data_IF_722063406915
#
_entry.id   IF_722063406915
#
_cell.length_a   1.000
_cell.length_b   1.000
_cell.length_c   1.000
_cell.angle_alpha   90.00
_cell.angle_beta   90.00
_cell.angle_gamma   90.00
#
_symmetry.space_group_name_H-M   'P 1'
#
loop_
_entity.id
_entity.type
_entity.pdbx_description
1 polymer ?
#
# COMPACT_ATOMS: atom_id res chain seq x y z
N UNK A 1 3.22 16.72 6.96
CA UNK A 1 3.27 15.22 6.65
C UNK A 1 2.84 13.97 8.31
N UNK A 2 3.46 14.31 9.56
CA UNK A 2 2.91 14.02 10.07
C UNK A 2 1.68 13.99 11.10
N UNK A 3 1.85 15.50 10.74
CA UNK A 3 0.04 16.48 11.50
C UNK A 3 -0.98 16.21 10.81
N UNK A 4 -1.12 15.75 9.44
CA UNK A 4 -2.02 15.19 8.38
C UNK A 4 -2.15 13.88 8.95
N UNK A 5 -1.20 13.09 9.16
CA UNK A 5 -0.88 11.78 9.45
C UNK A 5 -1.80 11.24 10.69
N UNK A 6 -1.65 12.38 11.99
CA UNK A 6 -2.34 12.35 13.01
C UNK A 6 -3.60 12.76 12.68
N UNK A 7 -4.10 13.87 12.30
CA UNK A 7 -5.71 14.19 12.10
C UNK A 7 -6.17 13.31 11.25
N UNK A 8 -5.77 12.43 10.04
CA UNK A 8 -6.39 11.65 9.09
C UNK A 8 -6.97 10.36 10.37
N UNK A 9 -5.70 9.93 10.98
CA UNK A 9 -5.67 8.81 11.71
C UNK A 9 -7.00 9.24 12.91
N UNK A 10 -6.99 10.78 13.80
CA UNK A 10 -7.86 10.93 14.44
C UNK A 10 -9.45 10.84 13.70
N UNK A 11 -9.61 11.12 12.44
CA UNK A 11 -10.97 11.06 12.37
C UNK A 11 -11.48 9.72 12.11
N UNK A 12 -12.88 10.03 12.58
CA UNK A 12 -13.87 9.06 13.35
C UNK A 12 -13.72 7.83 11.88
N UNK A 13 -13.89 8.43 10.67
CA UNK A 13 -14.32 7.67 9.77
C UNK A 13 -13.82 6.67 8.95
N UNK A 14 -12.33 7.13 9.16
CA UNK A 14 -10.90 6.93 8.58
C UNK A 14 -10.66 5.43 9.78
N UNK A 15 -10.85 5.62 11.54
CA UNK A 15 -10.72 5.21 12.19
C UNK A 15 -11.94 3.60 11.83
N UNK A 16 -12.92 3.73 11.12
CA UNK A 16 -13.41 2.88 11.52
C UNK A 16 -13.32 1.97 10.27
N UNK A 17 -12.97 2.56 9.43
CA UNK A 17 -12.64 1.52 7.77
C UNK A 17 -10.86 1.19 8.10
N UNK A 18 -10.12 1.40 8.69
CA UNK A 18 -8.99 0.80 9.75
C UNK A 18 -9.89 -0.76 10.00
N UNK A 19 -11.01 -0.46 11.54
CA UNK A 19 -11.21 -1.52 12.25
C UNK A 19 -11.75 -2.15 11.20
N UNK A 20 -12.49 -1.97 10.87
CA UNK A 20 -13.96 -2.97 9.38
C UNK A 20 -12.27 -3.63 9.09
N UNK A 21 -11.47 -3.23 8.42
CA UNK A 21 -10.47 -4.31 7.91
C UNK A 21 -9.62 -5.06 8.18
N UNK A 22 -9.12 -4.50 9.49
CA UNK A 22 -7.99 -5.28 10.71
C UNK A 22 -8.96 -6.84 10.64
N UNK A 23 -10.51 -6.74 10.75
CA UNK A 23 -11.35 -7.61 10.72
C UNK A 23 -11.49 -8.48 10.04
N UNK A 24 -11.16 -8.12 8.53
CA UNK A 24 -10.95 -8.64 7.09
C UNK A 24 -9.75 -9.55 7.30
N UNK A 25 -9.09 -9.44 7.66
CA UNK A 25 -7.55 -10.23 7.53
C UNK A 25 -7.30 -12.13 6.59
N UNK A 26 -8.53 -12.59 7.76
CA UNK A 26 -8.82 -13.56 7.79
C UNK A 26 -9.73 -14.04 6.23
N UNK A 27 -10.00 -13.25 5.26
CA UNK A 27 -10.33 -13.41 3.82
C UNK A 27 -9.55 -14.22 3.23
N UNK A 28 -10.24 -14.93 2.27
CA UNK A 28 -8.84 -14.88 1.17
C UNK A 28 -8.80 -14.44 -0.06
N UNK A 29 -9.49 -13.45 -0.13
CA UNK A 29 -9.03 -12.20 -0.77
C UNK A 29 -9.33 -10.49 -0.38
N UNK A 30 -8.38 -9.99 -0.80
CA UNK A 30 -8.40 -8.82 -0.15
C UNK A 30 -9.45 -7.93 -0.60
N UNK A 31 -9.76 -6.91 0.45
CA UNK A 31 -10.76 -5.71 -0.03
C UNK A 31 -10.21 -4.84 0.74
N UNK A 32 -11.39 -3.25 0.49
CA UNK A 32 -11.04 -1.95 1.54
C UNK A 32 -11.57 -1.28 0.97
N UNK A 33 -11.05 0.12 1.02
CA UNK A 33 -12.23 1.47 0.50
C UNK A 33 -11.10 2.25 -0.51
N UNK A 34 -11.85 2.79 -1.66
CA UNK A 34 -11.30 3.77 -1.65
C UNK A 34 -12.00 5.45 -0.70
N UNK A 35 -11.28 6.52 -0.93
CA UNK A 35 -11.81 7.42 -0.32
C UNK A 35 -11.70 8.54 -1.61
N UNK A 36 -12.77 9.41 -1.37
CA UNK A 36 -12.93 10.75 -2.34
C UNK A 36 -12.44 11.70 -2.34
N UNK A 37 -12.02 12.57 -2.98
CA UNK A 37 -11.84 14.17 -2.19
C UNK A 37 -12.79 15.05 -1.54
N UNK A 38 -14.27 14.50 -1.68
CA UNK A 38 -15.04 14.98 -1.05
C UNK A 38 -15.28 14.38 0.42
N UNK A 39 -14.18 13.45 1.19
CA UNK A 39 -14.23 12.37 1.97
C UNK A 39 -14.72 11.68 2.25
N UNK A 40 -15.80 10.86 1.40
CA UNK A 40 -16.25 9.67 1.25
C UNK A 40 -15.95 8.90 1.01
N UNK A 41 -15.87 7.75 1.88
CA UNK A 41 -15.49 6.21 1.35
C UNK A 41 -16.58 5.06 0.72
N UNK A 42 -15.56 4.72 -0.46
CA UNK A 42 -16.89 3.88 -0.75
C UNK A 42 -16.12 2.04 -0.97
N UNK A 43 -16.74 1.43 -0.13
CA UNK A 43 -16.39 0.22 0.10
C UNK A 43 -15.95 -0.76 -1.63
N UNK A 44 -14.70 -1.38 -1.67
CA UNK A 44 -14.32 -2.56 -2.72
C UNK A 44 -14.09 -3.62 -2.26
N UNK A 45 -14.20 -4.37 -2.91
CA UNK A 45 -13.88 -5.84 -2.34
C UNK A 45 -13.61 -6.69 -3.63
N UNK A 46 -13.55 -8.07 -3.76
CA UNK A 46 -13.10 -8.44 -4.53
C UNK A 46 -14.41 -10.30 -5.14
N UNK A 47 -15.73 -9.60 -5.41
CA UNK A 47 -16.14 -10.31 -5.90
C UNK A 47 -16.30 -11.06 -7.00
N UNK A 48 -15.73 -10.47 -8.07
CA UNK A 48 -15.51 -10.55 -9.25
C UNK A 48 -14.31 -12.11 -9.45
N UNK A 49 -13.19 -12.28 -8.06
CA UNK A 49 -11.77 -12.61 -8.73
C UNK A 49 -12.08 -14.49 -8.54
N UNK A 50 -11.10 -15.42 -9.24
CA UNK A 50 -10.94 -16.63 -9.36
C UNK A 50 -10.03 -16.65 -7.57
N UNK A 51 -10.04 -18.02 -7.35
CA UNK A 51 -9.09 -18.48 -6.09
C UNK A 51 -7.81 -17.86 -6.33
N UNK A 52 -7.08 -17.88 -7.42
CA UNK A 52 -5.45 -17.73 -7.41
C UNK A 52 -6.07 -15.87 -7.86
N UNK A 53 -6.43 -15.29 -7.74
CA UNK A 53 -6.67 -13.94 -7.79
C UNK A 53 -7.02 -13.92 -6.19
N UNK A 54 -6.38 -12.95 -5.60
CA UNK A 54 -6.30 -12.24 -3.84
C UNK A 54 -6.60 -10.93 -4.24
N UNK A 55 -6.04 -9.97 -5.39
CA UNK A 55 -5.94 -9.03 -5.89
C UNK A 55 -7.03 -7.65 -5.00
N UNK A 56 -7.11 -6.98 -5.11
CA UNK A 56 -8.39 -5.41 -4.89
C UNK A 56 -8.25 -5.27 -6.23
N UNK A 57 -9.97 -5.62 -6.50
CA UNK A 57 -10.38 -4.58 -7.80
C UNK A 57 -10.87 -3.04 -7.66
N UNK A 58 -9.57 -1.90 -7.87
CA UNK A 58 -9.82 -0.25 -7.96
C UNK A 58 -10.29 0.39 -8.95
N UNK A 59 -11.01 0.99 -9.24
CA UNK A 59 -11.55 1.70 -10.65
C UNK A 59 -10.37 2.55 -11.02
N UNK A 60 -10.66 2.16 -12.39
CA UNK A 60 -9.67 2.69 -13.71
C UNK A 60 -9.40 4.53 -13.05
N UNK A 61 -8.25 4.50 -12.50
CA UNK A 61 -7.46 6.22 -12.19
C UNK A 61 -8.05 7.19 -13.72
N UNK A 62 -7.38 6.87 -14.37
CA UNK A 62 -8.03 7.60 -15.65
C UNK A 62 -9.42 8.23 -15.81
N UNK A 63 -10.57 7.15 -15.49
CA UNK A 63 -11.47 8.04 -15.43
C UNK A 63 -12.17 8.40 -14.41
N UNK A 64 -11.33 7.56 -13.05
CA UNK A 64 -12.25 8.20 -11.61
C UNK A 64 -10.98 9.39 -10.90
N UNK A 65 -11.12 10.32 -11.66
CA UNK A 65 -10.04 11.58 -11.20
C UNK A 65 -10.68 11.98 -9.53
N UNK A 66 -11.70 11.09 -8.96
CA UNK A 66 -12.13 12.03 -7.63
C UNK A 66 -11.79 11.15 -6.41
N UNK A 67 -10.96 10.08 -6.62
CA UNK A 67 -10.14 9.23 -5.63
C UNK A 67 -9.14 10.66 -5.61
N UNK A 68 -8.98 10.43 -4.16
CA UNK A 68 -7.99 10.75 -3.43
C UNK A 68 -7.11 9.61 -3.08
N UNK A 69 -7.13 8.24 -2.73
CA UNK A 69 -6.36 7.25 -1.79
C UNK A 69 -7.61 6.19 -1.79
N UNK A 70 -6.47 5.29 -0.93
CA UNK A 70 -7.16 3.92 -0.75
C UNK A 70 -6.59 2.93 0.47
N UNK A 71 -7.67 2.52 0.89
CA UNK A 71 -7.06 1.60 2.27
C UNK A 71 -7.58 -0.48 1.66
N UNK A 72 -6.79 -0.91 1.71
CA UNK A 72 -6.43 -2.26 2.10
C UNK A 72 -6.01 -3.69 2.29
N UNK A 73 -6.66 -4.56 2.77
CA UNK A 73 -6.38 -5.40 3.50
C UNK A 73 -4.85 -6.18 2.44
N UNK A 74 -4.23 -6.65 3.68
CA UNK A 74 -3.17 -7.80 2.62
C UNK A 74 -3.51 -9.15 3.38
N UNK A 75 -3.95 -9.98 3.14
CA UNK A 75 -5.07 -11.27 3.94
C UNK A 75 -3.63 -12.31 4.58
N UNK A 76 -4.12 -12.79 5.22
CA UNK A 76 -3.76 -13.90 5.96
C UNK A 76 -3.09 -15.06 5.36
N UNK A 77 -2.13 -15.66 5.50
CA UNK A 77 -1.65 -16.74 4.81
C UNK A 77 -2.38 -17.84 4.50
N UNK A 78 -2.95 -18.66 4.23
CA UNK A 78 -3.81 -19.52 3.44
C UNK A 78 -3.50 -21.19 2.85
N UNK A 79 -4.12 -22.09 3.05
CA UNK A 79 -4.16 -23.04 1.81
C UNK A 79 -4.94 -23.36 0.99
N UNK A 80 -5.17 -23.37 0.11
CA UNK A 80 -5.71 -23.79 -1.44
C UNK A 80 -5.76 -25.03 -1.76
N UNK A 81 -6.66 -25.65 -2.64
CA UNK A 81 -6.42 -26.89 -3.29
C UNK A 81 -6.35 -26.43 -4.63
N UNK A 82 -5.34 -26.99 -5.33
CA UNK A 82 -4.84 -26.40 -6.92
C UNK A 82 -5.98 -27.18 -7.50
N UNK A 83 -5.48 -26.68 -8.97
CA UNK A 83 -6.72 -27.73 -10.15
C UNK A 83 -6.33 -29.08 -9.76
N UNK A 84 -5.07 -30.15 -9.50
CA UNK A 84 -5.01 -30.98 -9.32
C UNK A 84 -5.50 -31.63 -8.05
N UNK A 85 -5.69 -31.26 -6.98
CA UNK A 85 -6.46 -31.44 -5.96
C UNK A 85 -5.21 -31.17 -5.01
N UNK A 86 -4.18 -30.99 -5.19
CA UNK A 86 -3.11 -30.97 -4.17
C UNK A 86 -3.34 -29.57 -3.29
N UNK A 87 -2.58 -30.10 -1.90
CA UNK A 87 -3.07 -28.73 -1.32
C UNK A 87 -1.96 -27.94 -0.90
N UNK A 88 -2.15 -26.96 -1.07
CA UNK A 88 -0.83 -25.51 -1.75
C UNK A 88 -1.12 -24.07 -0.61
N UNK A 89 0.03 -23.79 -0.31
CA UNK A 89 0.06 -22.39 0.49
C UNK A 89 0.12 -21.51 -0.32
N UNK A 90 -0.85 -20.55 -0.13
CA UNK A 90 -0.72 -18.96 -0.44
C UNK A 90 0.10 -18.38 0.46
N UNK A 91 1.26 -17.55 0.44
CA UNK A 91 2.23 -16.76 1.18
C UNK A 91 2.05 -15.18 0.53
N UNK A 92 1.16 -14.47 0.79
CA UNK A 92 1.15 -13.03 0.57
C UNK A 92 2.34 -12.26 1.62
N UNK A 93 2.82 -11.16 0.87
CA UNK A 93 4.01 -10.24 0.91
C UNK A 93 3.11 -9.41 2.21
N UNK A 94 3.56 -8.83 3.18
CA UNK A 94 2.59 -7.92 4.01
C UNK A 94 3.09 -6.71 3.77
N UNK A 95 3.22 -6.15 2.97
CA UNK A 95 3.87 -4.92 2.25
C UNK A 95 3.50 -4.65 1.00
N UNK A 96 2.79 -3.50 0.72
CA UNK A 96 2.50 -2.66 -0.94
C UNK A 96 3.13 -3.16 -1.82
N UNK A 97 2.28 -4.19 -2.70
CA UNK A 97 2.78 -4.74 -4.09
C UNK A 97 3.42 -3.65 -5.02
N UNK A 98 4.12 -4.04 -6.35
CA UNK A 98 4.26 -2.97 -7.18
C UNK A 98 3.38 -2.33 -7.79
N UNK A 99 1.88 -3.08 -8.03
CA UNK A 99 0.81 -2.65 -8.38
C UNK A 99 0.53 -1.67 -7.31
N UNK A 100 0.03 -1.66 -6.41
CA UNK A 100 0.13 -0.54 -5.36
C UNK A 100 0.93 0.29 -5.44
N UNK A 101 2.10 0.45 -5.35
CA UNK A 101 2.67 1.67 -5.98
C UNK A 101 2.46 1.86 -7.36
N UNK A 102 2.09 1.35 -8.11
CA UNK A 102 1.79 2.50 -9.75
C UNK A 102 0.30 2.53 -9.98
N UNK A 103 -0.68 2.44 -8.65
CA UNK A 103 -2.01 2.81 -8.59
C UNK A 103 -1.91 4.08 -8.03
N UNK A 104 -0.95 4.13 -7.11
CA UNK A 104 -0.90 5.49 -6.00
C UNK A 104 -0.33 6.37 -6.95
N UNK A 105 0.95 6.04 -7.70
CA UNK A 105 1.51 7.19 -8.60
C UNK A 105 0.14 7.87 -9.58
N UNK A 106 -0.52 6.84 -10.27
CA UNK A 106 -1.69 7.61 -10.75
C UNK A 106 -2.59 8.39 -10.45
N UNK A 107 -3.03 8.26 -9.00
CA UNK A 107 -3.81 8.52 -8.05
C UNK A 107 -2.76 10.14 -7.91
N UNK A 108 -1.17 9.94 -7.57
CA UNK A 108 -0.63 11.51 -7.67
C UNK A 108 -0.76 12.41 -9.08
N UNK A 109 -0.53 11.49 -10.40
CA UNK A 109 -0.38 11.93 -11.20
C UNK A 109 -2.48 12.70 -11.38
N UNK A 110 -3.13 12.41 -11.03
CA UNK A 110 -4.55 12.58 -11.39
C UNK A 110 -4.89 13.71 -10.10
N UNK A 111 -4.48 14.02 -9.30
CA UNK A 111 -4.05 15.12 -8.04
C UNK A 111 -3.46 16.41 -8.80
N UNK A 112 -2.16 15.91 -8.97
CA UNK A 112 -1.47 17.17 -9.95
C UNK A 112 -2.35 17.85 -11.14
N UNK A 113 -2.89 16.94 -12.31
CA UNK A 113 -3.44 17.36 -13.58
C UNK A 113 -5.01 17.96 -13.08
N UNK A 114 -5.72 17.76 -11.81
CA UNK A 114 -6.40 18.38 -11.14
C UNK A 114 -6.58 19.70 -10.25
N UNK A 115 -4.99 19.91 -9.92
CA UNK A 115 -4.96 21.26 -9.06
C UNK A 115 -5.06 20.80 -7.16
N UNK A 116 -4.80 19.12 -7.19
CA UNK A 116 -4.97 18.67 -5.88
C UNK A 116 -3.82 18.80 -5.23
N UNK A 117 -4.11 18.91 -3.60
CA UNK A 117 -2.53 18.95 -3.06
C UNK A 117 -1.75 17.70 -2.99
N UNK A 118 -0.93 17.29 -3.93
CA UNK A 118 -0.24 16.22 -3.61
C UNK A 118 0.12 15.40 -2.26
N UNK A 119 0.61 16.07 -1.89
CA UNK A 119 0.95 15.14 -0.13
C UNK A 119 -0.69 14.42 0.26
N UNK A 120 -1.77 15.27 -0.05
CA UNK A 120 -2.93 14.60 0.09
C UNK A 120 -3.39 13.09 -0.16
N UNK A 121 -2.83 12.95 -1.28
CA UNK A 121 -2.86 11.34 -1.95
C UNK A 121 -2.09 10.58 -0.76
N UNK A 122 -2.91 9.07 -0.80
CA UNK A 122 -2.58 8.00 0.39
C UNK A 122 -2.48 6.70 -0.16
N UNK A 123 -1.89 5.52 0.51
CA UNK A 123 -2.26 4.27 0.06
C UNK A 123 -2.20 3.78 1.21
N UNK A 124 -2.71 3.30 1.94
CA UNK A 124 -3.27 2.37 3.23
C UNK A 124 -3.00 0.50 3.38
N UNK A 125 -1.82 -0.13 3.65
CA UNK A 125 -2.39 -1.35 3.85
C UNK A 125 -2.57 -1.69 5.25
N UNK A 126 -3.41 -2.62 4.97
CA UNK A 126 -3.79 -2.77 6.45
C UNK A 126 -3.49 -4.85 6.63
N UNK A 127 -2.79 -5.48 7.68
CA UNK A 127 -2.38 -6.71 7.60
C UNK A 127 -2.12 -7.13 9.31
N UNK A 128 -2.28 -8.32 8.94
CA UNK A 128 -2.11 -9.04 10.76
C UNK A 128 -0.19 -9.02 11.09
N UNK A 129 0.58 -8.11 10.24
CA UNK A 129 2.22 -7.68 10.47
C UNK A 129 2.32 -6.61 10.78
N UNK A 130 1.06 -5.62 10.39
CA UNK A 130 0.60 -4.24 10.75
C UNK A 130 0.41 -3.74 9.64
N UNK A 131 0.13 -2.03 10.14
CA UNK A 131 -0.62 -1.44 9.20
C UNK A 131 0.30 -0.33 8.81
N UNK A 132 0.31 -0.13 7.22
CA UNK A 132 1.51 0.79 6.57
C UNK A 132 0.32 1.87 5.80
N UNK A 133 0.91 2.98 5.68
CA UNK A 133 1.07 4.06 4.78
C UNK A 133 1.78 4.78 4.04
N UNK A 134 1.41 5.29 2.51
CA UNK A 134 2.48 5.81 2.22
C UNK A 134 1.99 7.26 1.39
N UNK A 135 2.77 7.89 1.18
CA UNK A 135 2.13 9.57 0.77
C UNK A 135 3.54 9.79 0.02
N UNK A 136 3.14 10.75 -0.76
CA UNK A 136 3.46 11.41 -1.83
C UNK A 136 4.19 12.87 -1.23
N UNK A 137 5.64 12.70 -0.84
CA UNK A 137 6.33 13.72 -0.53
C UNK A 137 7.53 14.49 -1.16
N UNK A 138 7.17 13.83 -2.52
CA UNK A 138 7.75 14.62 -3.44
C UNK A 138 7.19 15.85 -4.41
N UNK A 139 8.11 16.40 -5.18
CA UNK A 139 7.37 17.37 -6.22
C UNK A 139 6.93 16.79 -7.48
N UNK A 140 6.16 17.62 -8.49
CA UNK A 140 5.82 17.26 -9.46
C UNK A 140 6.46 16.78 -10.75
N UNK A 141 7.69 17.05 -10.83
CA UNK A 141 9.36 16.75 -11.71
C UNK A 141 9.39 15.26 -11.31
N UNK A 142 9.07 14.88 -9.77
CA UNK A 142 9.49 13.15 -9.36
C UNK A 142 7.73 12.39 -9.68
N UNK A 143 6.99 12.81 -10.07
CA UNK A 143 5.75 11.97 -10.59
C UNK A 143 6.12 11.19 -11.68
N UNK A 144 5.94 9.94 -11.77
CA UNK A 144 6.45 8.63 -12.18
C UNK A 144 4.76 7.16 -13.03
N UNK A 145 4.95 7.03 -14.08
CA UNK A 145 3.49 6.42 -13.80
C UNK A 145 4.04 5.00 -14.69
N UNK A 146 3.60 4.15 -14.34
CA UNK A 146 3.69 3.13 -15.04
C UNK A 146 2.93 2.16 -16.04
N UNK A 147 3.24 1.49 -17.39
CA UNK A 147 2.60 0.80 -17.91
C UNK A 147 1.85 -0.94 -17.01
N UNK A 148 1.14 -1.38 -18.05
CA UNK A 148 0.86 -2.49 -17.20
C UNK A 148 1.74 -3.44 -17.48
N UNK A 149 2.38 -3.77 -18.16
CA UNK A 149 3.41 -4.80 -18.81
C UNK A 149 4.81 -4.38 -17.38
N UNK A 150 5.01 -3.57 -17.42
CA UNK A 150 5.97 -2.52 -16.71
C UNK A 150 5.99 -3.19 -15.04
N UNK A 151 4.31 -2.46 -14.76
CA UNK A 151 4.10 -2.92 -13.44
C UNK A 151 3.95 -4.65 -13.10
N UNK A 152 3.08 -5.66 -14.19
CA UNK A 152 3.80 -7.06 -14.24
C UNK A 152 5.09 -7.42 -13.91
N UNK A 153 5.97 -7.25 -14.80
CA UNK A 153 7.16 -7.66 -14.57
C UNK A 153 7.99 -7.36 -13.03
N UNK A 154 7.44 -5.87 -12.43
CA UNK A 154 8.01 -5.78 -11.21
C UNK A 154 7.62 -6.43 -10.21
N UNK A 155 6.36 -7.32 -10.33
CA UNK A 155 5.53 -8.23 -9.69
C UNK A 155 6.70 -9.35 -9.42
N UNK A 156 7.05 -9.86 -10.25
CA UNK A 156 7.94 -11.05 -10.25
C UNK A 156 9.36 -10.92 -9.66
N UNK A 157 9.61 -9.73 -10.36
CA UNK A 157 11.06 -9.13 -9.43
C UNK A 157 10.56 -8.94 -8.00
N UNK A 158 9.62 -8.49 -7.70
CA UNK A 158 9.31 -8.21 -6.03
C UNK A 158 9.46 -9.24 -5.12
N UNK A 159 8.43 -10.28 -5.72
CA UNK A 159 8.36 -11.65 -5.16
C UNK A 159 9.82 -12.20 -4.39
N UNK A 160 10.23 -12.14 -5.98
CA UNK A 160 11.82 -12.63 -5.29
C UNK A 160 12.80 -12.18 -4.69
N UNK A 161 12.74 -10.60 -4.80
CA UNK A 161 13.35 -9.71 -3.88
C UNK A 161 12.68 -9.63 -2.18
N UNK A 162 11.62 -10.07 -2.38
CA UNK A 162 10.98 -10.03 -0.91
C UNK A 162 11.09 -11.23 -0.30
N UNK A 163 11.25 -12.46 -1.01
CA UNK A 163 11.19 -14.06 -0.44
C UNK A 163 11.91 -14.16 0.85
N UNK A 164 12.98 -13.70 1.38
CA UNK A 164 13.70 -13.76 2.55
C UNK A 164 13.51 -12.58 3.65
N UNK A 165 12.23 -11.75 3.09
CA UNK A 165 12.74 -10.53 3.99
C UNK A 165 11.36 -10.31 4.61
N UNK A 166 9.86 -10.88 3.96
CA UNK A 166 8.61 -10.84 4.72
C UNK A 166 8.39 -10.84 6.11
N UNK A 167 9.31 -11.67 6.69
CA UNK A 167 9.10 -12.35 8.69
C UNK A 167 9.16 -11.18 9.35
N UNK A 168 10.56 -10.68 8.88
CA UNK A 168 11.15 -9.73 9.65
C UNK A 168 10.47 -8.35 9.29
N UNK A 169 9.80 -7.34 10.27
CA UNK A 169 9.67 -6.35 9.90
C UNK A 169 10.70 -5.58 9.40
N UNK A 170 11.74 -5.10 10.02
CA UNK A 170 12.59 -4.26 9.63
C UNK A 170 13.38 -4.78 8.22
N UNK A 171 13.53 -6.26 7.65
CA UNK A 171 13.69 -6.58 6.98
C UNK A 171 12.84 -6.31 5.55
N UNK A 172 11.58 -6.69 6.15
CA UNK A 172 10.31 -6.03 5.21
C UNK A 172 10.44 -4.86 4.50
N UNK A 173 10.10 -3.82 5.48
CA UNK A 173 10.42 -2.36 5.40
C UNK A 173 11.42 -1.33 4.31
N UNK A 174 12.66 -2.18 4.65
CA UNK A 174 13.74 -2.14 3.99
C UNK A 174 13.99 -2.81 2.81
N UNK A 175 13.31 -4.33 2.46
CA UNK A 175 13.14 -4.03 1.33
C UNK A 175 12.23 -4.02 0.47
N UNK A 176 11.29 -3.52 0.67
CA UNK A 176 9.94 -2.79 0.05
C UNK A 176 10.85 -1.28 -0.31
N UNK A 177 11.37 -0.66 0.29
CA UNK A 177 11.70 0.63 0.08
C UNK A 177 13.09 0.69 -0.66
N UNK A 178 14.19 0.36 -0.41
CA UNK A 178 15.16 -0.87 -1.30
C UNK A 178 14.43 -1.09 -2.87
N UNK A 179 13.35 -1.51 -2.67
CA UNK A 179 12.80 -1.89 -4.43
C UNK A 179 12.36 -0.72 -4.76
N UNK A 180 11.44 -0.48 -4.21
CA UNK A 180 11.18 1.22 -5.11
C UNK A 180 12.20 1.79 -5.78
N UNK A 181 13.04 2.33 -4.72
CA UNK A 181 14.61 2.89 -4.88
C UNK A 181 15.30 2.54 -6.05
N UNK A 182 15.38 1.08 -6.30
CA UNK A 182 16.65 0.83 -7.08
C UNK A 182 16.23 0.20 -8.62
N UNK A 183 14.99 -0.67 -7.95
CA UNK A 183 14.19 -0.99 -9.34
C UNK A 183 12.94 -0.49 -9.77
N UNK A 184 12.29 0.21 -9.24
CA UNK A 184 11.07 0.98 -9.89
C UNK A 184 11.65 2.49 -10.03
N UNK A 185 12.77 2.57 -9.94
CA UNK A 185 13.81 3.68 -9.49
C UNK A 185 12.75 5.55 -9.34
N UNK A 186 11.83 5.19 -8.24
CA UNK A 186 10.97 6.37 -7.67
C UNK A 186 11.56 7.31 -6.44
N UNK A 187 11.18 8.05 -6.48
CA UNK A 187 11.61 9.16 -5.44
C UNK A 187 10.12 9.53 -4.95
N UNK A 188 10.37 10.81 -3.89
CA UNK A 188 9.49 11.22 -3.41
C UNK A 188 8.06 10.28 -2.61
N UNK A 189 8.20 9.23 -2.13
CA UNK A 189 7.28 8.42 -1.93
C UNK A 189 8.01 8.02 0.19
N UNK A 190 6.94 8.27 1.05
CA UNK A 190 7.62 8.27 2.38
C UNK A 190 6.42 7.04 2.98
N UNK A 191 7.26 6.06 3.44
CA UNK A 191 6.63 5.50 3.80
C UNK A 191 5.99 5.23 5.60
N UNK A 192 5.21 5.13 6.32
CA UNK A 192 4.90 4.93 7.99
C UNK A 192 4.15 3.86 7.96
N UNK A 193 4.70 3.50 9.45
CA UNK A 193 4.09 2.30 10.11
C UNK A 193 3.48 3.06 11.24
N UNK A 194 2.05 2.34 11.36
CA UNK A 194 0.45 2.61 12.41
C UNK A 194 1.38 1.24 13.43
N UNK A 195 2.01 2.22 14.34
CA UNK A 195 2.13 1.36 16.07
C UNK A 195 1.15 1.23 16.57
N UNK A 196 1.42 -0.13 17.45
CA UNK A 196 0.05 -0.33 18.80
C UNK A 196 0.16 0.52 19.44
N UNK A 197 0.87 1.50 20.15
CA UNK A 197 0.24 2.54 20.71
C UNK A 197 -0.32 3.89 20.32
N UNK A 198 -0.88 3.44 18.98
CA UNK A 198 -1.64 4.71 18.06
C UNK A 198 -0.53 5.71 17.64
N UNK A 199 0.48 5.18 17.91
CA UNK A 199 1.45 6.52 17.21
C UNK A 199 1.52 6.35 15.82
N UNK A 200 2.59 7.01 14.96
CA UNK A 200 3.05 6.80 13.83
C UNK A 200 4.52 6.75 13.83
N UNK A 201 5.56 6.15 13.01
CA UNK A 201 6.69 5.87 12.55
C UNK A 201 7.16 6.35 11.09
N UNK A 202 7.80 7.28 10.71
CA UNK A 202 8.36 7.78 9.34
C UNK A 202 9.65 6.31 9.36
N UNK A 203 9.75 5.82 7.89
CA UNK A 203 10.39 4.59 7.98
C UNK A 203 11.31 5.26 6.28
N UNK A 204 12.51 5.37 6.26
CA UNK A 204 12.76 5.83 5.11
C UNK A 204 14.33 5.05 5.36
N UNK A 205 15.13 4.75 3.58
CA UNK A 205 16.22 3.94 3.41
C UNK A 205 17.24 5.43 4.69
N UNK A 206 18.18 4.50 5.28
CA UNK A 206 19.83 5.45 5.66
C UNK A 206 20.48 6.10 4.33
N UNK A 207 21.61 6.85 4.71
CA UNK A 207 22.09 7.71 3.36
C UNK A 207 23.00 6.77 2.71
N UNK A 208 23.32 5.56 3.15
CA UNK A 208 23.95 4.09 2.94
C UNK A 208 23.07 3.24 1.72
N UNK A 209 21.77 3.53 2.03
CA UNK A 209 20.91 2.73 1.68
C UNK A 209 21.23 0.74 1.74
N UNK A 210 21.83 0.88 2.55
CA UNK A 210 22.07 -0.64 3.46
C UNK A 210 21.09 -0.65 4.54
N UNK A 211 20.25 0.01 5.56
CA UNK A 211 19.86 -0.25 6.29
C UNK A 211 17.98 1.13 5.79
N UNK A 212 17.76 0.78 7.12
CA UNK A 212 16.21 1.83 7.59
C UNK A 212 16.98 2.65 8.78
N UNK A 213 16.47 4.13 8.31
CA UNK A 213 16.26 5.28 9.34
C UNK A 213 14.70 4.58 10.07
N UNK A 214 14.23 4.96 11.35
CA UNK A 214 12.86 4.92 12.16
C UNK A 214 12.89 6.79 12.21
N UNK A 215 11.98 7.44 11.96
CA UNK A 215 11.46 8.58 13.06
C UNK A 215 10.57 8.51 13.30
N UNK A 216 10.07 8.79 14.80
CA UNK A 216 8.58 9.06 15.35
C UNK A 216 8.19 10.26 15.02
N UNK A 217 7.01 10.12 14.22
CA UNK A 217 6.03 11.59 14.37
C UNK A 217 5.71 11.67 15.60
N UNK A 218 5.79 12.97 15.79
CA UNK A 218 5.43 14.15 17.50
C UNK A 218 3.79 13.42 17.13
N UNK A 219 3.27 13.15 18.78
CA UNK A 219 2.04 13.55 19.23
C UNK A 219 1.38 14.67 19.23
#
# INVERSE_FOLDING_TARGET
LCEQIKLQRADIEFKNKITDLEGKTNLKKETGYIQKWSGDYIYKDNAGATNNANTLSLPNVETNTYIKGFIHTHVNNYKFLDAQGYERDKNGIKMFSPADIAYFMDLVKNAQTTGQPLNNVYGVMVSSLGNYQIRFTGNQYQIKTFTDAQTETYKDLFVDFMKYRNENVKAREFGFLKFIDEKMNLKGISLYRTNTNGTTTEIKLNATKTDTDEINCPN
#
